data_IF_924837888032
#
_entry.id   IF_924837888032
#
_cell.length_a   1.000
_cell.length_b   1.000
_cell.length_c   1.000
_cell.angle_alpha   90.00
_cell.angle_beta   90.00
_cell.angle_gamma   90.00
#
_symmetry.space_group_name_H-M   'P 1'
#
loop_
_entity.id
_entity.type
_entity.pdbx_description
1 polymer ?
#
# COMPACT_ATOMS: atom_id res chain seq x y z
N UNK A 1 9.37 -50.85 43.59
CA UNK A 1 8.82 -51.53 44.78
C UNK A 1 9.96 -50.55 45.44
N UNK A 2 9.30 -49.58 46.34
CA UNK A 2 8.41 -50.43 47.63
C UNK A 2 7.96 -48.73 48.21
N UNK A 3 6.82 -48.95 48.50
CA UNK A 3 6.25 -48.07 49.17
C UNK A 3 6.46 -47.58 50.54
N UNK A 4 6.38 -46.44 51.15
CA UNK A 4 5.65 -46.79 52.29
C UNK A 4 5.19 -45.20 52.83
N UNK A 5 3.77 -45.38 53.12
CA UNK A 5 2.86 -44.09 53.76
C UNK A 5 3.07 -44.57 55.38
N UNK A 6 3.10 -43.30 56.16
CA UNK A 6 3.25 -43.64 57.58
C UNK A 6 1.44 -42.25 57.97
N UNK A 7 0.76 -42.37 58.66
CA UNK A 7 -0.11 -41.93 59.36
C UNK A 7 0.16 -41.98 60.75
N UNK A 8 -0.19 -40.72 61.39
CA UNK A 8 -0.95 -40.92 62.62
C UNK A 8 -0.47 -39.46 63.44
N UNK A 9 -1.46 -38.31 64.06
CA UNK A 9 -1.85 -37.61 65.05
C UNK A 9 -1.01 -37.58 66.46
N UNK A 10 -1.65 -36.59 67.31
CA UNK A 10 -1.64 -35.03 67.40
C UNK A 10 -0.71 -34.53 68.56
N UNK A 11 -0.84 -33.79 68.97
CA UNK A 11 -1.42 -33.35 70.25
C UNK A 11 -2.20 -31.87 69.98
N UNK A 12 -3.66 -31.52 70.91
CA UNK A 12 -3.70 -30.77 71.93
C UNK A 12 -4.39 -29.38 71.41
N UNK A 13 -5.76 -29.54 71.18
CA UNK A 13 -6.64 -28.21 71.28
C UNK A 13 -6.50 -27.76 72.68
N UNK A 14 -6.10 -26.44 72.29
CA UNK A 14 -5.96 -25.38 73.31
C UNK A 14 -6.92 -23.95 72.80
N UNK A 15 -8.59 -24.05 74.02
CA UNK A 15 -8.98 -23.17 73.51
C UNK A 15 -8.57 -21.67 73.69
N UNK A 16 -8.26 -20.98 73.23
CA UNK A 16 -8.57 -19.60 73.48
C UNK A 16 -9.46 -18.75 72.76
N UNK A 17 -10.60 -18.20 73.79
CA UNK A 17 -11.50 -17.58 73.67
C UNK A 17 -11.05 -16.02 72.90
N UNK A 18 -11.25 -15.68 71.50
CA UNK A 18 -11.01 -14.45 71.31
C UNK A 18 -12.52 -13.78 70.99
N UNK A 19 -13.23 -12.76 71.61
CA UNK A 19 -13.79 -12.10 71.45
C UNK A 19 -13.96 -11.48 69.87
N UNK A 20 -14.66 -12.00 69.27
CA UNK A 20 -15.35 -11.23 67.76
C UNK A 20 -15.75 -9.95 68.20
N UNK A 21 -15.19 -9.08 68.33
CA UNK A 21 -15.63 -7.79 67.76
C UNK A 21 -16.13 -7.70 66.19
N UNK A 22 -17.05 -7.82 65.91
CA UNK A 22 -17.87 -7.27 64.68
C UNK A 22 -18.07 -6.03 64.04
N UNK A 23 -16.70 -5.48 63.24
CA UNK A 23 -16.28 -4.85 62.25
C UNK A 23 -16.96 -4.77 61.35
N UNK A 24 -18.54 -4.26 61.27
CA UNK A 24 -18.96 -4.23 59.69
C UNK A 24 -18.44 -3.38 58.93
N UNK A 25 -17.24 -3.35 58.25
CA UNK A 25 -16.74 -2.27 57.60
C UNK A 25 -17.75 -2.97 56.25
N UNK A 26 -18.54 -1.73 56.06
CA UNK A 26 -19.17 -1.18 54.63
C UNK A 26 -17.80 -0.67 53.92
N UNK A 27 -17.75 -1.58 52.96
CA UNK A 27 -17.01 -1.11 51.86
C UNK A 27 -17.72 -0.83 50.84
N UNK A 28 -17.79 0.47 50.72
CA UNK A 28 -18.35 1.08 49.90
C UNK A 28 -17.78 0.92 48.63
N UNK A 29 -18.16 0.10 47.51
CA UNK A 29 -17.53 0.31 46.29
C UNK A 29 -17.92 1.57 45.48
N UNK A 30 -17.05 2.00 45.37
CA UNK A 30 -17.02 3.55 44.73
C UNK A 30 -17.02 2.78 43.36
N UNK A 31 -18.07 2.52 42.16
CA UNK A 31 -18.66 2.54 41.09
C UNK A 31 -17.93 3.94 40.40
N UNK A 32 -16.89 3.30 39.47
CA UNK A 32 -15.74 4.71 38.60
C UNK A 32 -16.88 4.82 38.31
N UNK A 33 -17.07 6.19 37.76
CA UNK A 33 -17.76 6.71 36.70
C UNK A 33 -17.44 6.16 35.02
N UNK A 34 -18.52 5.90 34.27
CA UNK A 34 -19.04 5.46 33.11
C UNK A 34 -17.63 6.63 32.90
N UNK A 35 -16.82 5.83 31.75
CA UNK A 35 -15.89 6.70 31.17
C UNK A 35 -16.77 7.19 29.90
N UNK A 36 -17.03 8.23 29.81
CA UNK A 36 -17.43 9.83 28.36
C UNK A 36 -16.75 9.06 27.13
N UNK A 37 -17.24 8.31 26.37
CA UNK A 37 -16.74 7.58 25.35
C UNK A 37 -17.59 8.56 24.95
N UNK A 38 -17.35 9.84 24.33
CA UNK A 38 -17.56 10.90 23.07
C UNK A 38 -17.82 9.84 21.72
N UNK A 39 -18.80 9.89 21.31
CA UNK A 39 -18.81 9.03 19.98
C UNK A 39 -17.47 9.37 19.10
N UNK A 40 -16.88 8.72 18.41
CA UNK A 40 -15.59 8.76 18.00
C UNK A 40 -15.90 10.16 16.76
N UNK A 41 -14.99 10.86 17.17
CA UNK A 41 -14.77 12.09 15.80
C UNK A 41 -14.87 11.60 14.40
N UNK A 42 -15.66 11.80 13.74
CA UNK A 42 -15.63 11.39 12.07
C UNK A 42 -14.61 11.90 11.74
N UNK A 43 -12.97 11.40 10.91
CA UNK A 43 -12.46 11.50 10.79
C UNK A 43 -12.39 13.24 9.74
N UNK A 44 -11.65 14.43 10.11
CA UNK A 44 -11.77 15.51 9.51
C UNK A 44 -10.94 15.26 7.80
N UNK A 45 -10.12 14.31 7.81
CA UNK A 45 -9.07 13.87 6.80
C UNK A 45 -9.19 12.55 6.03
N UNK A 46 -8.55 12.00 5.39
CA UNK A 46 -8.49 10.81 5.28
C UNK A 46 -7.39 9.97 5.38
N UNK A 47 -5.74 10.92 5.97
CA UNK A 47 -4.97 10.38 6.28
C UNK A 47 -4.88 10.30 7.84
N UNK A 48 -5.85 10.59 8.75
CA UNK A 48 -6.51 10.42 9.91
C UNK A 48 -6.97 8.78 9.85
N UNK A 49 -7.59 8.23 8.86
CA UNK A 49 -8.21 6.99 9.13
C UNK A 49 -7.09 5.77 8.71
N UNK A 50 -7.32 4.73 10.02
CA UNK A 50 -6.19 3.80 10.20
C UNK A 50 -6.27 2.38 9.38
N UNK A 51 -8.00 2.62 8.96
CA UNK A 51 -8.64 1.11 9.16
C UNK A 51 -9.28 1.18 7.39
N UNK A 52 -9.44 -0.07 6.87
CA UNK A 52 -10.68 0.19 5.98
C UNK A 52 -11.64 0.21 6.91
N UNK A 53 -12.78 0.86 5.56
CA UNK A 53 -14.39 0.16 5.61
C UNK A 53 -14.61 -1.23 5.73
N UNK A 54 -15.21 -1.77 6.77
CA UNK A 54 -15.32 -3.18 6.44
C UNK A 54 -16.54 -3.54 5.02
N UNK A 55 -16.64 -4.61 4.51
CA UNK A 55 -17.50 -5.14 3.43
C UNK A 55 -17.45 -5.20 2.23
N UNK A 56 -17.87 -5.59 1.17
CA UNK A 56 -18.24 -5.97 0.14
C UNK A 56 -16.30 -4.24 -0.66
N UNK A 57 -15.85 -4.67 -1.36
CA UNK A 57 -14.87 -3.46 -2.64
C UNK A 57 -15.79 -3.12 -3.05
N UNK A 58 -16.05 -1.63 -2.86
CA UNK A 58 -16.44 -0.66 -3.86
C UNK A 58 -15.31 0.51 -3.62
N UNK A 59 -15.32 0.56 -5.75
CA UNK A 59 -14.16 1.58 -6.23
C UNK A 59 -15.12 2.89 -6.74
N UNK A 60 -14.92 3.92 -6.33
CA UNK A 60 -16.08 5.11 -6.44
C UNK A 60 -14.89 6.08 -6.89
N UNK A 61 -15.16 6.44 -8.21
CA UNK A 61 -15.19 8.01 -9.05
C UNK A 61 -14.15 7.73 -9.85
N UNK A 62 -13.04 8.78 -10.60
CA UNK A 62 -12.12 8.61 -11.27
C UNK A 62 -10.72 8.26 -10.12
N UNK A 63 -9.51 7.95 -10.78
CA UNK A 63 -8.11 7.38 -9.81
C UNK A 63 -7.62 8.85 -9.19
N UNK A 64 -8.37 9.97 -9.31
CA UNK A 64 -7.79 11.08 -8.99
C UNK A 64 -8.37 12.21 -8.19
N UNK A 65 -9.50 11.37 -8.04
CA UNK A 65 -10.82 12.41 -7.54
C UNK A 65 -11.83 10.99 -6.74
N UNK A 66 -11.52 10.21 -6.30
CA UNK A 66 -12.49 8.71 -5.87
C UNK A 66 -11.63 8.15 -4.48
N UNK A 67 -12.62 6.99 -4.08
CA UNK A 67 -12.60 6.16 -2.57
C UNK A 67 -12.53 4.69 -2.56
N UNK A 68 -12.22 4.26 -2.25
CA UNK A 68 -12.13 2.57 -1.82
C UNK A 68 -13.40 2.33 -0.28
N UNK A 69 -14.27 1.36 -0.17
CA UNK A 69 -14.80 1.11 0.59
C UNK A 69 -14.33 -0.58 0.34
N UNK A 70 -14.20 -1.45 1.69
CA UNK A 70 -13.68 -2.72 1.16
C UNK A 70 -12.54 -3.08 1.16
N UNK A 71 -11.37 -2.17 0.98
CA UNK A 71 -9.72 -2.28 1.10
C UNK A 71 -9.62 -3.52 1.55
N UNK A 72 -8.56 -3.92 0.96
CA UNK A 72 -7.63 -4.99 1.50
C UNK A 72 -6.32 -4.56 2.02
N UNK A 73 -5.71 -5.12 2.77
CA UNK A 73 -4.26 -4.50 3.05
C UNK A 73 -3.03 -5.96 2.54
N UNK A 74 -2.69 -5.21 1.21
CA UNK A 74 -1.77 -5.94 0.92
C UNK A 74 -0.32 -6.76 1.59
N UNK A 75 -0.31 -7.78 2.03
CA UNK A 75 0.89 -8.43 2.97
C UNK A 75 1.94 -7.70 2.70
N UNK A 76 2.63 -6.92 4.00
CA UNK A 76 3.67 -6.51 4.06
C UNK A 76 4.80 -7.23 3.01
N UNK A 77 4.95 -8.49 2.75
CA UNK A 77 5.81 -9.46 2.41
C UNK A 77 5.53 -10.54 1.74
N UNK A 78 6.00 -10.94 0.43
CA UNK A 78 5.14 -12.48 -0.59
C UNK A 78 6.49 -12.89 -0.80
N UNK A 79 6.07 -13.62 -1.96
CA UNK A 79 7.01 -13.88 -2.92
C UNK A 79 7.55 -13.29 -4.04
N UNK A 80 8.87 -12.70 -4.41
CA UNK A 80 9.63 -11.96 -4.80
C UNK A 80 9.03 -10.13 -4.20
N UNK A 81 8.64 -9.73 -3.67
CA UNK A 81 8.39 -8.49 -3.03
C UNK A 81 7.98 -8.24 -1.65
N UNK A 82 8.64 -7.22 -1.24
CA UNK A 82 9.05 -6.47 0.34
C UNK A 82 8.05 -5.17 0.38
N UNK A 83 7.23 -4.66 0.87
CA UNK A 83 6.72 -3.53 1.10
C UNK A 83 7.45 -2.69 1.96
N UNK A 84 7.81 -1.25 1.32
CA UNK A 84 8.51 -0.34 1.78
C UNK A 84 7.91 0.85 2.46
N UNK A 85 8.13 1.92 3.23
CA UNK A 85 7.52 3.32 3.77
C UNK A 85 6.52 2.87 4.60
N UNK A 86 6.33 1.48 5.40
CA UNK A 86 5.05 1.09 6.11
C UNK A 86 4.37 1.79 6.95
N UNK A 87 4.61 2.97 8.01
CA UNK A 87 4.33 4.09 8.47
C UNK A 87 3.14 5.08 7.86
N UNK A 88 3.43 5.19 6.43
CA UNK A 88 2.87 5.58 5.06
C UNK A 88 1.60 5.41 5.41
N UNK A 89 1.18 4.11 6.48
CA UNK A 89 -0.35 3.71 5.92
C UNK A 89 -0.98 3.73 4.92
N UNK A 90 -0.27 3.09 3.58
CA UNK A 90 -0.69 3.36 2.26
C UNK A 90 -0.61 2.08 1.35
N UNK A 91 -0.93 0.91 2.21
CA UNK A 91 -0.61 -0.80 1.31
C UNK A 91 -2.04 -1.38 1.36
N UNK A 92 -3.36 -0.78 0.64
CA UNK A 92 -4.43 -0.87 0.40
C UNK A 92 -5.07 -0.73 -0.58
N UNK A 93 -5.81 -1.77 -1.14
CA UNK A 93 -6.66 -1.42 -2.69
C UNK A 93 -7.65 -2.90 -2.69
N UNK A 94 -8.27 -2.17 -3.69
CA UNK A 94 -8.82 -3.51 -4.45
C UNK A 94 -8.05 -5.19 -4.56
N UNK A 95 -8.99 -6.01 -4.04
CA UNK A 95 -8.28 -7.12 -3.91
C UNK A 95 -7.84 -7.67 -5.49
N UNK A 96 -8.19 -7.19 -6.38
CA UNK A 96 -7.57 -7.06 -8.24
C UNK A 96 -6.40 -6.83 -8.23
N UNK A 97 -6.22 -5.43 -7.48
CA UNK A 97 -4.45 -4.74 -7.49
C UNK A 97 -3.57 -5.87 -6.02
N UNK A 98 -3.73 -6.21 -4.93
CA UNK A 98 -3.34 -7.45 -4.33
C UNK A 98 -3.18 -8.39 -5.21
N UNK A 99 -3.77 -8.80 -5.53
CA UNK A 99 -3.67 -10.39 -6.52
C UNK A 99 -1.99 -9.74 -7.77
N UNK A 100 -2.83 -8.62 -8.26
CA UNK A 100 -1.93 -8.07 -9.09
C UNK A 100 -0.33 -7.76 -8.54
N UNK A 101 0.30 -7.48 -7.92
CA UNK A 101 1.00 -7.51 -7.01
C UNK A 101 2.06 -8.69 -6.51
N UNK A 102 1.00 -9.30 -6.00
CA UNK A 102 1.46 -11.08 -5.45
C UNK A 102 1.87 -11.35 -6.61
N UNK A 103 1.05 -11.53 -7.99
CA UNK A 103 1.46 -12.22 -9.67
C UNK A 103 2.85 -11.61 -9.72
N UNK A 104 3.02 -10.24 -9.49
CA UNK A 104 3.73 -9.54 -10.66
C UNK A 104 5.33 -10.17 -9.37
N UNK A 105 5.28 -9.62 -8.04
CA UNK A 105 6.41 -10.71 -7.11
C UNK A 105 6.56 -12.02 -7.65
N UNK A 106 5.77 -12.93 -8.22
CA UNK A 106 6.06 -14.17 -8.59
C UNK A 106 6.89 -14.38 -9.67
N UNK A 107 6.48 -13.87 -10.78
CA UNK A 107 7.29 -12.96 -12.03
C UNK A 107 8.48 -12.56 -11.85
N UNK A 108 8.51 -11.66 -11.13
CA UNK A 108 10.03 -10.87 -10.33
C UNK A 108 10.86 -12.10 -9.97
N UNK A 109 10.05 -12.94 -8.84
CA UNK A 109 11.16 -14.03 -8.11
C UNK A 109 11.55 -14.96 -9.87
N UNK A 110 11.08 -15.13 -10.29
CA UNK A 110 11.20 -16.07 -11.52
C UNK A 110 11.93 -15.58 -12.06
N UNK A 111 12.46 -14.09 -12.31
CA UNK A 111 13.31 -13.73 -13.26
C UNK A 111 14.83 -13.33 -12.80
N UNK A 112 14.95 -13.82 -10.93
CA UNK A 112 16.06 -13.96 -10.49
C UNK A 112 17.17 -12.42 -10.26
N UNK A 113 16.06 -11.45 -10.38
CA UNK A 113 17.15 -10.05 -10.10
C UNK A 113 16.70 -9.44 -8.44
N UNK A 114 16.35 -10.73 -8.10
CA UNK A 114 16.04 -9.84 -6.00
C UNK A 114 14.47 -9.53 -6.43
N UNK A 115 14.16 -9.39 -4.96
CA UNK A 115 12.79 -8.93 -4.61
C UNK A 115 12.20 -7.51 -5.13
N UNK A 116 11.19 -6.69 -5.79
CA UNK A 116 10.78 -6.02 -6.01
C UNK A 116 10.74 -5.20 -4.51
N UNK A 117 10.50 -3.74 -4.53
CA UNK A 117 10.04 -3.40 -3.31
C UNK A 117 8.42 -2.47 -3.30
N UNK A 118 7.76 -2.62 -3.19
CA UNK A 118 6.48 -2.22 -3.04
C UNK A 118 6.25 -0.67 -2.35
N UNK A 119 5.76 0.46 -3.25
CA UNK A 119 5.81 1.48 -2.24
C UNK A 119 4.14 1.88 -2.25
N UNK A 120 3.58 3.33 -2.45
CA UNK A 120 2.51 3.77 -2.17
C UNK A 120 1.31 3.15 -2.84
N UNK A 121 0.56 2.34 -2.30
CA UNK A 121 -0.82 2.12 -2.87
C UNK A 121 -2.12 3.27 -2.35
N UNK A 122 -2.81 2.57 -2.24
CA UNK A 122 -4.13 3.70 -1.24
C UNK A 122 -3.60 4.05 -0.11
N UNK A 123 -4.54 5.14 0.82
CA UNK A 123 -5.17 4.77 2.03
C UNK A 123 -6.34 3.51 2.53
N UNK A 124 -5.97 3.51 3.42
CA UNK A 124 -7.00 2.29 3.43
C UNK A 124 -8.44 2.68 3.51
N UNK A 125 -8.86 3.50 2.90
CA UNK A 125 -9.99 4.36 2.22
C UNK A 125 -10.22 4.73 1.06
N UNK A 126 -8.84 4.88 0.39
CA UNK A 126 -8.51 5.91 -0.59
C UNK A 126 -8.15 7.07 -0.20
N UNK A 127 -9.09 8.16 -1.33
CA UNK A 127 -8.94 9.67 -1.18
C UNK A 127 -7.76 10.21 -1.31
N UNK A 128 -7.99 11.72 -1.47
CA UNK A 128 -6.41 12.09 -1.58
C UNK A 128 -5.64 12.65 -0.18
N UNK A 129 -4.47 12.10 -1.03
CA UNK A 129 -3.58 12.31 0.33
C UNK A 129 -2.91 13.57 0.46
N UNK A 130 -2.21 13.79 1.41
CA UNK A 130 -2.04 14.66 2.32
C UNK A 130 -0.66 15.46 1.51
N UNK A 131 -0.28 14.41 0.94
CA UNK A 131 1.34 14.92 -0.10
C UNK A 131 1.86 13.19 -1.07
N UNK A 132 2.27 14.19 -1.66
CA UNK A 132 2.79 13.05 -2.94
C UNK A 132 2.08 12.65 -4.41
N UNK A 133 1.28 11.92 -4.37
CA UNK A 133 0.34 11.00 -5.26
C UNK A 133 -0.94 12.12 -5.37
N UNK A 134 -1.22 12.59 -7.08
CA UNK A 134 -2.52 12.62 -7.03
C UNK A 134 -3.82 11.97 -7.17
N UNK A 135 -3.02 10.63 -7.49
CA UNK A 135 -4.01 9.70 -7.80
C UNK A 135 -3.56 8.55 -6.28
N UNK A 136 -3.71 7.52 -6.56
CA UNK A 136 -3.70 5.97 -5.81
C UNK A 136 -5.08 6.23 -4.57
N UNK A 137 -6.25 7.01 -5.25
CA UNK A 137 -7.29 7.62 -4.45
C UNK A 137 -8.51 6.40 -4.32
N UNK A 138 -7.89 5.55 -5.14
CA UNK A 138 -8.95 4.64 -5.81
C UNK A 138 -9.08 3.20 -5.95
N UNK A 139 -7.36 2.61 -4.67
CA UNK A 139 -6.89 0.62 -4.35
C UNK A 139 -6.65 0.61 -6.06
N UNK A 140 -6.55 1.12 -7.04
CA UNK A 140 -6.23 0.70 -8.66
C UNK A 140 -4.97 1.10 -8.81
N UNK A 141 -3.96 2.05 -7.78
CA UNK A 141 -2.42 2.13 -8.00
C UNK A 141 -1.58 1.68 -7.33
N UNK A 142 -0.68 1.30 -8.06
CA UNK A 142 0.65 1.16 -7.01
C UNK A 142 2.31 1.49 -7.66
N UNK A 143 3.05 1.70 -6.62
CA UNK A 143 4.07 2.32 -7.64
C UNK A 143 5.42 1.06 -6.89
N UNK A 144 5.97 0.85 -7.94
CA UNK A 144 7.04 0.31 -7.51
C UNK A 144 8.67 0.75 -7.54
N UNK A 145 9.13 0.11 -6.69
CA UNK A 145 10.84 1.20 -7.06
C UNK A 145 11.33 0.24 -7.96
N UNK A 146 12.31 1.35 -8.45
CA UNK A 146 13.60 0.59 -9.35
C UNK A 146 14.74 0.35 -8.41
N UNK A 147 14.87 0.42 -7.33
CA UNK A 147 15.66 -0.18 -6.28
C UNK A 147 15.62 -0.93 -6.70
N UNK A 148 16.44 -2.33 -7.23
CA UNK A 148 16.38 -3.48 -7.25
C UNK A 148 17.45 -4.64 -6.67
N UNK A 149 18.68 -2.95 -6.03
CA UNK A 149 19.80 -3.74 -5.61
C UNK A 149 19.91 -4.47 -4.07
N UNK A 150 19.12 -4.62 -3.25
CA UNK A 150 18.32 -5.47 -1.83
C UNK A 150 18.23 -6.09 -1.83
N UNK A 151 18.22 -7.23 -0.85
CA UNK A 151 17.54 -8.44 -0.63
C UNK A 151 16.33 -8.21 0.28
N UNK A 152 15.51 -9.69 0.81
CA UNK A 152 14.51 -9.06 1.26
C UNK A 152 15.45 -8.60 3.02
N UNK A 153 14.75 -7.76 3.61
CA UNK A 153 15.34 -7.23 5.04
C UNK A 153 14.36 -7.07 5.82
N UNK A 154 15.01 -6.93 6.82
CA UNK A 154 14.09 -6.37 8.00
C UNK A 154 12.90 -5.55 8.17
N UNK A 155 11.79 -5.99 8.89
CA UNK A 155 10.75 -4.60 8.53
C UNK A 155 10.95 -3.14 9.08
N UNK A 156 12.02 -3.39 10.09
CA UNK A 156 12.19 -2.27 10.93
C UNK A 156 13.10 -1.48 9.95
N UNK A 157 13.84 -2.62 8.88
CA UNK A 157 14.50 -1.37 8.08
C UNK A 157 14.29 -1.04 6.66
N UNK A 158 12.89 -1.07 6.34
CA UNK A 158 11.98 -0.64 4.97
C UNK A 158 11.73 0.60 5.14
N UNK A 159 11.87 1.49 6.29
CA UNK A 159 11.21 2.60 6.61
C UNK A 159 12.41 3.61 6.27
N UNK A 160 12.93 4.81 5.89
CA UNK A 160 13.55 6.02 5.18
C UNK A 160 14.63 5.27 4.11
N UNK A 161 14.51 4.49 3.46
CA UNK A 161 14.92 3.30 2.56
C UNK A 161 15.38 4.40 1.33
N UNK A 162 16.46 4.44 0.60
CA UNK A 162 17.01 5.85 -0.28
C UNK A 162 16.54 5.23 -1.35
N UNK A 163 15.65 5.84 -2.13
CA UNK A 163 15.07 5.69 -3.55
C UNK A 163 15.90 6.63 -4.65
N UNK A 164 17.11 5.51 -5.16
CA UNK A 164 17.59 6.41 -6.35
C UNK A 164 17.14 7.10 -7.98
N UNK A 165 17.38 8.22 -7.86
CA UNK A 165 17.01 8.80 -9.12
C UNK A 165 17.85 8.02 -10.32
N UNK A 166 17.11 7.90 -11.30
CA UNK A 166 17.59 6.82 -12.44
C UNK A 166 17.72 7.70 -13.73
N UNK A 167 16.92 8.44 -13.53
CA UNK A 167 17.03 9.82 -14.38
C UNK A 167 17.67 11.11 -13.77
N UNK A 168 18.65 11.68 -14.60
CA UNK A 168 19.02 13.27 -14.46
C UNK A 168 18.45 14.17 -15.40
N UNK A 169 17.78 15.24 -14.19
CA UNK A 169 16.43 15.96 -14.20
C UNK A 169 16.98 17.28 -15.46
N UNK A 170 18.68 17.13 -15.72
CA UNK A 170 18.95 18.36 -16.39
C UNK A 170 18.85 17.59 -17.93
N UNK A 171 19.90 16.89 -17.76
CA UNK A 171 20.21 15.88 -19.34
C UNK A 171 19.50 14.96 -19.82
N UNK A 172 18.28 14.90 -18.54
CA UNK A 172 17.49 13.42 -19.61
C UNK A 172 18.12 12.31 -19.88
N UNK A 173 18.95 11.89 -19.38
CA UNK A 173 20.04 10.60 -19.38
C UNK A 173 19.88 9.63 -18.14
N UNK A 174 19.63 8.05 -18.79
CA UNK A 174 19.48 7.21 -17.38
C UNK A 174 21.36 7.33 -16.63
N UNK A 175 20.88 6.96 -15.61
CA UNK A 175 22.20 6.99 -14.72
C UNK A 175 22.54 5.49 -15.13
N UNK A 176 24.20 5.47 -14.57
CA UNK A 176 24.50 4.11 -14.55
C UNK A 176 24.36 2.86 -13.74
N UNK A 177 23.53 3.32 -12.91
CA UNK A 177 23.03 1.99 -12.62
C UNK A 177 21.26 1.48 -12.56
N UNK A 178 21.03 2.22 -14.06
CA UNK A 178 19.89 2.02 -15.04
C UNK A 178 20.37 0.87 -15.68
N UNK A 179 19.95 -0.80 -15.75
CA UNK A 179 20.08 -2.51 -16.47
C UNK A 179 18.90 -2.40 -16.80
N UNK A 180 19.20 -3.60 -17.73
CA UNK A 180 18.29 -4.30 -18.40
C UNK A 180 17.14 -5.30 -17.53
N UNK A 181 17.65 -5.27 -16.31
CA UNK A 181 16.70 -5.95 -15.06
C UNK A 181 15.16 -4.86 -14.42
N UNK A 182 15.69 -3.64 -14.50
CA UNK A 182 14.81 -2.36 -14.86
C UNK A 182 13.78 -2.67 -15.86
N UNK A 183 14.79 -2.21 -17.08
CA UNK A 183 13.20 -2.79 -18.18
C UNK A 183 12.75 -4.05 -18.33
N UNK A 184 13.44 -5.15 -17.75
CA UNK A 184 12.52 -6.49 -17.78
C UNK A 184 11.16 -6.48 -16.44
N UNK A 185 11.45 -5.69 -15.43
CA UNK A 185 10.69 -5.19 -14.47
C UNK A 185 9.57 -4.40 -14.99
N UNK A 186 9.49 -3.46 -15.73
CA UNK A 186 8.49 -3.10 -16.92
C UNK A 186 7.94 -3.99 -17.45
N UNK A 187 8.56 -4.49 -18.34
CA UNK A 187 8.15 -5.39 -18.91
C UNK A 187 6.88 -6.25 -18.21
N UNK A 188 7.91 -7.05 -17.40
CA UNK A 188 6.72 -8.43 -16.34
C UNK A 188 5.35 -7.00 -15.44
N UNK A 189 5.49 -5.97 -15.18
CA UNK A 189 4.49 -5.43 -15.00
C UNK A 189 3.62 -5.49 -15.87
N UNK A 190 3.69 -4.84 -16.83
CA UNK A 190 3.25 -4.33 -18.60
C UNK A 190 2.22 -5.69 -18.74
N UNK A 191 3.01 -6.96 -18.27
CA UNK A 191 2.51 -8.06 -18.90
C UNK A 191 0.62 -9.01 -18.74
N UNK A 192 0.63 -7.99 -17.43
CA UNK A 192 -0.90 -8.54 -17.05
C UNK A 192 -2.18 -7.67 -17.57
N UNK A 193 -3.33 -8.61 -18.34
CA UNK A 193 -4.14 -7.75 -19.23
C UNK A 193 -5.19 -6.91 -17.94
N UNK A 194 -4.58 -6.93 -16.70
CA UNK A 194 -5.29 -5.83 -16.17
C UNK A 194 -5.02 -4.78 -15.86
N UNK A 195 -3.70 -4.38 -16.70
CA UNK A 195 -2.71 -3.05 -16.57
C UNK A 195 -3.47 -1.75 -17.57
N UNK A 196 -3.66 -0.88 -17.35
CA UNK A 196 -4.45 0.26 -18.14
C UNK A 196 -3.28 1.03 -18.69
N UNK A 197 -2.35 1.13 -17.40
CA UNK A 197 -0.91 2.28 -18.08
C UNK A 197 0.28 1.58 -16.90
N UNK A 198 0.99 2.47 -17.36
CA UNK A 198 2.50 2.12 -16.64
C UNK A 198 2.86 3.70 -16.48
N UNK A 199 3.03 4.93 -15.85
CA UNK A 199 3.79 5.46 -15.88
C UNK A 199 5.61 5.44 -15.42
N UNK A 200 6.12 6.51 -16.24
CA UNK A 200 7.67 6.35 -16.09
C UNK A 200 8.05 7.48 -16.93
N UNK A 201 9.28 7.67 -16.14
CA UNK A 201 9.87 9.28 -17.28
C UNK A 201 10.17 8.89 -18.52
N UNK A 202 10.14 10.09 -19.11
CA UNK A 202 10.61 9.47 -20.58
C UNK A 202 11.82 9.30 -20.81
N UNK A 203 13.14 9.35 -20.62
CA UNK A 203 14.20 8.59 -20.66
C UNK A 203 14.33 7.43 -20.26
N UNK A 204 13.55 7.02 -19.20
CA UNK A 204 12.77 5.37 -19.58
C UNK A 204 12.29 4.64 -20.36
N UNK A 205 10.98 5.52 -21.03
CA UNK A 205 10.16 4.88 -22.04
C UNK A 205 11.36 4.86 -23.41
N UNK A 206 12.27 6.18 -23.52
CA UNK A 206 12.85 5.98 -24.52
C UNK A 206 14.09 4.93 -24.45
N UNK A 207 14.37 4.51 -23.54
CA UNK A 207 15.55 3.35 -23.41
C UNK A 207 14.45 1.91 -23.83
N UNK A 208 13.36 1.81 -23.05
CA UNK A 208 12.58 0.72 -23.96
C UNK A 208 12.16 0.40 -25.09
N UNK A 209 12.02 1.45 -25.86
CA UNK A 209 11.86 2.20 -27.23
C UNK A 209 12.71 1.42 -28.12
N UNK A 210 14.20 1.68 -27.63
CA UNK A 210 15.54 1.40 -28.20
C UNK A 210 16.14 -0.20 -28.56
N UNK A 211 15.59 -0.58 -27.35
CA UNK A 211 15.48 -2.54 -27.32
C UNK A 211 15.16 -2.53 -27.92
N UNK A 212 15.19 -4.18 -28.40
CA UNK A 212 15.23 -5.23 -28.99
C UNK A 212 14.06 -6.11 -28.31
N UNK A 213 12.81 -6.10 -28.65
CA UNK A 213 11.99 -7.15 -27.79
C UNK A 213 10.83 -7.47 -28.62
N UNK A 214 11.08 -9.19 -28.32
CA UNK A 214 9.81 -10.21 -29.35
C UNK A 214 8.63 -9.41 -29.54
N UNK A 215 7.71 -9.33 -28.62
CA UNK A 215 6.63 -8.53 -28.85
C UNK A 215 6.86 -6.74 -28.29
N UNK A 216 6.18 -5.63 -28.75
CA UNK A 216 6.20 -4.54 -28.65
C UNK A 216 4.96 -4.17 -28.37
N UNK A 217 3.88 -4.27 -28.24
CA UNK A 217 2.57 -4.16 -27.84
C UNK A 217 2.44 -3.77 -27.07
N UNK A 218 3.01 -4.40 -25.53
CA UNK A 218 2.71 -3.78 -24.30
C UNK A 218 3.41 -2.28 -24.13
N UNK A 219 4.51 -2.08 -24.87
CA UNK A 219 5.10 -0.53 -24.69
C UNK A 219 3.90 0.81 -24.83
N UNK A 220 2.49 0.16 -25.73
CA UNK A 220 1.44 1.42 -25.78
C UNK A 220 1.27 1.56 -24.29
N UNK A 221 1.42 0.35 -23.22
CA UNK A 221 0.68 1.15 -21.88
C UNK A 221 1.41 1.71 -21.29
N UNK A 222 3.07 2.23 -21.75
CA UNK A 222 4.05 2.57 -20.47
C UNK A 222 3.87 4.71 -21.36
N UNK A 223 3.57 4.96 -20.21
CA UNK A 223 3.42 6.45 -20.39
C UNK A 223 4.55 7.69 -19.93
N UNK A 224 5.16 8.17 -20.49
CA UNK A 224 5.83 9.18 -19.94
C UNK A 224 4.96 10.32 -18.74
N UNK A 225 5.48 10.10 -18.10
CA UNK A 225 5.12 11.39 -17.01
C UNK A 225 6.43 11.94 -15.91
N UNK A 226 6.54 13.13 -15.49
CA UNK A 226 7.40 13.32 -14.61
C UNK A 226 7.61 13.19 -13.21
N UNK A 227 8.66 12.75 -12.66
CA UNK A 227 9.06 12.52 -11.67
C UNK A 227 8.87 11.26 -11.04
N UNK A 228 8.64 10.41 -12.30
CA UNK A 228 8.59 9.08 -12.11
C UNK A 228 10.49 8.10 -12.67
N UNK A 229 11.39 8.84 -12.23
CA UNK A 229 12.48 8.81 -12.54
C UNK A 229 13.74 7.77 -11.09
N UNK A 230 12.83 7.55 -10.53
CA UNK A 230 13.12 6.30 -9.27
C UNK A 230 12.13 5.37 -9.31
N UNK A 231 10.80 5.28 -9.75
CA UNK A 231 9.56 4.16 -9.42
C UNK A 231 8.62 4.28 -10.66
N UNK A 232 8.17 2.90 -11.12
CA UNK A 232 7.12 2.70 -12.10
C UNK A 232 6.11 3.08 -11.43
N UNK A 233 4.82 3.42 -11.96
CA UNK A 233 3.66 3.75 -11.45
C UNK A 233 2.92 2.76 -12.02
N UNK A 234 2.02 1.69 -11.86
CA UNK A 234 1.09 1.30 -11.87
C UNK A 234 -0.11 1.64 -12.01
N UNK A 235 -1.03 1.49 -13.13
CA UNK A 235 -3.05 1.56 -13.29
C UNK A 235 -3.47 0.32 -13.62
N UNK A 236 -4.04 -0.02 -12.66
CA UNK A 236 -5.20 -1.06 -13.27
C UNK A 236 -6.44 -0.60 -13.69
N UNK A 237 -7.21 -1.06 -15.25
CA UNK A 237 -8.65 -0.68 -15.53
C UNK A 237 -9.58 -1.20 -13.92
N UNK A 238 -10.50 -0.26 -14.28
CA UNK A 238 -11.93 -0.53 -13.37
C UNK A 238 -12.48 -2.42 -13.52
N UNK A 239 -12.20 -2.64 -12.28
CA UNK A 239 -12.55 -3.79 -12.41
C UNK A 239 -14.50 -4.13 -13.28
N UNK A 240 -14.60 -5.24 -13.77
CA UNK A 240 -16.06 -5.40 -14.26
C UNK A 240 -17.34 -5.24 -13.23
N UNK A 241 -16.87 -5.63 -12.09
CA UNK A 241 -18.09 -5.37 -10.85
C UNK A 241 -18.25 -4.07 -10.53
N UNK A 242 -17.56 -2.95 -10.82
CA UNK A 242 -17.55 -1.86 -10.02
C UNK A 242 -17.78 -0.83 -10.61
N UNK A 243 -19.32 -0.62 -10.75
CA UNK A 243 -19.60 0.35 -11.90
C UNK A 243 -19.84 1.47 -11.62
N UNK A 244 -19.34 2.28 -10.07
CA UNK A 244 -19.36 2.97 -9.67
C UNK A 244 -17.35 3.82 -10.13
N UNK A 245 -16.69 3.00 -10.47
CA UNK A 245 -15.29 3.40 -10.53
C UNK A 245 -15.55 3.79 -12.05
N UNK A 246 -14.80 5.04 -12.59
CA UNK A 246 -14.25 5.71 -13.34
C UNK A 246 -12.90 5.72 -14.02
N UNK A 247 -13.39 4.87 -15.61
CA UNK A 247 -11.88 4.67 -16.06
C UNK A 247 -11.40 5.58 -17.16
N UNK A 248 -10.12 5.67 -17.45
CA UNK A 248 -9.66 6.27 -18.37
C UNK A 248 -10.01 5.81 -19.77
N UNK A 249 -10.20 6.83 -20.81
CA UNK A 249 -9.81 6.62 -22.17
C UNK A 249 -8.46 5.84 -22.57
N UNK A 250 -8.89 4.46 -23.55
CA UNK A 250 -7.45 4.09 -23.79
C UNK A 250 -6.31 4.33 -24.15
N UNK A 251 -5.06 4.32 -24.10
CA UNK A 251 -3.98 4.75 -24.53
C UNK A 251 -3.88 4.99 -26.11
N UNK A 252 -3.33 5.86 -26.80
CA UNK A 252 -3.38 6.04 -27.93
C UNK A 252 -2.88 4.71 -28.84
N UNK A 253 -3.40 4.33 -30.14
CA UNK A 253 -2.50 3.28 -31.25
C UNK A 253 -0.95 3.48 -31.13
N UNK A 254 -0.48 2.09 -31.09
CA UNK A 254 0.94 2.03 -31.27
C UNK A 254 1.69 2.02 -29.94
N UNK A 255 2.67 2.12 -29.98
CA UNK A 255 4.03 1.56 -29.01
C UNK A 255 4.19 3.10 -28.60
N UNK A 256 4.16 4.01 -28.77
CA UNK A 256 4.10 5.47 -28.24
C UNK A 256 5.24 5.91 -28.51
N UNK A 257 6.48 5.14 -29.34
CA UNK A 257 8.30 5.75 -29.48
C UNK A 257 8.46 6.83 -30.48
N UNK A 258 7.72 7.19 -31.24
CA UNK A 258 7.87 8.33 -31.64
C UNK A 258 7.85 9.95 -30.92
N UNK A 259 8.52 10.92 -30.87
CA UNK A 259 8.86 11.79 -30.92
C UNK A 259 8.46 12.12 -29.11
N UNK A 260 8.74 11.25 -28.25
CA UNK A 260 8.93 11.78 -26.95
C UNK A 260 9.45 13.02 -26.08
N UNK A 261 8.48 13.65 -25.97
CA UNK A 261 8.95 14.75 -25.05
C UNK A 261 9.38 14.52 -23.74
N UNK A 262 10.79 15.13 -23.43
CA UNK A 262 10.88 15.15 -21.63
C UNK A 262 10.19 15.61 -21.14
N UNK A 263 10.01 14.72 -19.76
CA UNK A 263 9.22 14.83 -19.05
C UNK A 263 9.87 15.48 -17.53
N UNK A 264 10.61 16.93 -17.51
CA UNK A 264 11.14 17.61 -16.38
C UNK A 264 10.02 17.70 -15.27
N UNK A 265 10.90 17.26 -13.91
CA UNK A 265 9.87 17.25 -12.88
C UNK A 265 9.71 18.56 -12.63
N UNK A 266 8.22 19.10 -12.58
CA UNK A 266 7.86 20.70 -11.94
C UNK A 266 8.10 21.36 -11.03
N UNK A 267 8.44 22.65 -10.91
CA UNK A 267 8.53 23.46 -9.36
C UNK A 267 7.34 23.43 -8.71
N UNK A 268 6.37 22.98 -9.12
CA UNK A 268 5.36 22.96 -8.10
C UNK A 268 4.37 22.09 -8.39
N UNK A 269 4.38 21.01 -7.36
CA UNK A 269 3.59 20.11 -7.56
C UNK A 269 2.28 20.23 -7.37
N UNK A 270 1.29 19.51 -8.46
CA UNK A 270 -0.56 19.63 -7.95
C UNK A 270 -0.87 19.35 -6.93
N UNK A 271 -1.43 19.34 -5.93
CA UNK A 271 -2.38 18.90 -4.87
C UNK A 271 -3.48 18.08 -5.24
N UNK A 272 -3.52 17.59 -4.54
CA UNK A 272 -4.92 16.24 -4.56
C UNK A 272 -6.30 17.48 -5.44
N UNK A 273 -7.35 17.24 -5.79
CA UNK A 273 -8.48 17.77 -5.41
C UNK A 273 -9.35 17.07 -4.34
N UNK A 274 -9.62 17.88 -3.62
CA UNK A 274 -10.35 17.52 -2.51
C UNK A 274 -11.97 17.61 -2.53
N UNK A 275 -12.53 17.58 -3.37
CA UNK A 275 -13.80 17.80 -3.88
C UNK A 275 -14.49 16.42 -4.21
N UNK A 276 -14.71 15.89 -3.74
CA UNK A 276 -15.40 14.11 -3.90
C UNK A 276 -16.80 13.53 -4.26
N UNK A 277 -16.50 12.68 -5.07
CA UNK A 277 -18.43 11.74 -4.95
C UNK A 277 -19.01 11.72 -3.86
N UNK A 278 -20.49 12.13 -3.57
CA UNK A 278 -21.10 12.36 -2.34
C UNK A 278 -21.02 10.62 -1.21
N UNK A 279 -20.89 10.06 -2.22
CA UNK A 279 -20.65 8.38 -1.70
C UNK A 279 -19.05 8.56 -1.00
N UNK A 280 -17.93 8.91 -1.53
CA UNK A 280 -16.54 9.19 -0.76
C UNK A 280 -17.03 9.58 0.49
N UNK A 281 -17.75 10.80 0.59
CA UNK A 281 -18.17 11.64 1.86
C UNK A 281 -18.65 10.37 3.15
N UNK A 282 -19.75 9.79 2.61
CA UNK A 282 -19.96 8.33 3.46
C UNK A 282 -18.70 7.45 3.93
N UNK A 283 -18.00 6.99 3.00
CA UNK A 283 -17.09 6.13 3.26
C UNK A 283 -15.92 6.98 4.06
N UNK A 284 -15.59 8.17 4.02
CA UNK A 284 -14.73 8.71 5.21
C UNK A 284 -15.31 8.67 6.50
N UNK A 285 -16.46 9.08 6.80
CA UNK A 285 -17.16 9.37 8.21
C UNK A 285 -17.15 8.33 9.10
N UNK A 286 -17.66 6.89 8.24
CA UNK A 286 -18.14 5.84 8.97
C UNK A 286 -17.33 5.35 9.83
#
# INVERSE_FOLDING_TARGET
MLLDALVRRPPRVGVMLLALAAFSTSAAFAASPPEDTAPPTSPGDWSEVREPLPGSPRVIGPFDGGCIAGAEQLPLEGVGYQAVDIERNRHYGHPTLIDYVERLGERVNQAGFGPMLVGDMAQPRGGPMPYGHVSHQTGLDVDIWFRLDLPFVERSEREDLEQPILVDPRTQRLDERWTDEHAELIRLAADDPRVARIFVDSAVKRDLCEREWDDRSWLRLIRPWHSHDEHLHVRLSCPPDQPECIDQPPPPPGDGCQALAPTPRPEVYPSPGRSLPPACRAILER
#
